data_IF_996514870798
#
_entry.id   IF_996514870798
#
_cell.length_a   1.000
_cell.length_b   1.000
_cell.length_c   1.000
_cell.angle_alpha   90.00
_cell.angle_beta   90.00
_cell.angle_gamma   90.00
#
_symmetry.space_group_name_H-M   'P 1'
#
loop_
_entity.id
_entity.type
_entity.pdbx_description
1 polymer ?
#
# COMPACT_ATOMS: atom_id res chain seq x y z
N UNK A 1 18.40 32.60 -6.34
CA UNK A 1 18.11 32.62 -7.99
C UNK A 1 18.34 30.92 -7.72
N UNK A 2 17.79 30.36 -8.95
CA UNK A 2 18.18 28.84 -9.16
C UNK A 2 17.25 27.73 -7.39
N UNK A 3 16.30 27.15 -7.25
CA UNK A 3 15.83 26.45 -8.18
C UNK A 3 14.57 26.56 -8.58
N UNK A 4 13.53 27.39 -10.04
CA UNK A 4 12.42 27.04 -10.29
C UNK A 4 11.92 25.75 -11.19
N UNK A 5 12.17 24.38 -10.34
CA UNK A 5 11.98 23.54 -10.95
C UNK A 5 10.83 22.93 -10.98
N UNK A 6 9.67 23.18 -12.02
CA UNK A 6 8.84 22.48 -13.05
C UNK A 6 7.96 21.89 -11.54
N UNK A 7 6.91 22.79 -11.47
CA UNK A 7 5.64 22.72 -10.48
C UNK A 7 4.51 21.74 -11.35
N UNK A 8 4.79 21.55 -12.79
CA UNK A 8 3.78 21.27 -13.28
C UNK A 8 3.57 19.64 -13.90
N UNK A 9 4.21 18.84 -13.58
CA UNK A 9 4.62 17.45 -13.81
C UNK A 9 4.92 16.43 -12.32
N UNK A 10 5.01 16.73 -11.01
CA UNK A 10 5.14 16.41 -9.85
C UNK A 10 3.87 14.74 -9.67
N UNK A 11 3.96 14.28 -10.41
CA UNK A 11 3.46 12.88 -10.82
C UNK A 11 2.32 12.88 -9.83
N UNK A 12 0.97 12.62 -10.46
CA UNK A 12 -0.51 12.02 -9.75
C UNK A 12 -0.02 10.34 -9.49
N UNK A 13 1.10 10.02 -9.75
CA UNK A 13 1.61 8.48 -9.40
C UNK A 13 2.56 8.32 -7.92
N UNK A 14 2.48 8.89 -7.32
CA UNK A 14 3.04 9.25 -5.92
C UNK A 14 1.79 9.05 -4.81
N UNK A 15 1.06 8.80 -5.06
CA UNK A 15 0.16 8.63 -3.88
C UNK A 15 0.28 7.61 -2.95
N UNK A 16 0.68 6.85 -2.98
CA UNK A 16 1.41 5.77 -1.61
C UNK A 16 2.63 6.06 -1.32
N UNK A 17 2.56 6.58 0.11
CA UNK A 17 3.91 7.21 0.68
C UNK A 17 4.59 5.93 1.79
N UNK A 18 3.65 4.84 1.93
CA UNK A 18 4.11 3.64 3.16
C UNK A 18 3.42 2.59 2.60
N UNK A 19 4.29 1.68 2.70
CA UNK A 19 3.45 0.13 3.22
C UNK A 19 3.40 -0.41 4.25
N UNK A 20 2.44 -0.91 4.42
CA UNK A 20 2.45 -1.32 6.24
C UNK A 20 1.28 -3.00 6.08
N UNK A 21 1.67 -3.78 7.11
CA UNK A 21 0.46 -4.71 7.23
C UNK A 21 0.98 -4.99 8.85
N UNK A 22 -0.71 -5.47 9.08
CA UNK A 22 -0.85 -5.65 10.14
C UNK A 22 -0.81 -7.32 10.65
N UNK A 23 -0.14 -7.09 12.27
CA UNK A 23 0.21 -9.01 12.64
C UNK A 23 -1.23 -9.27 13.31
N UNK A 24 -1.24 -10.43 12.61
CA UNK A 24 -2.20 -11.08 13.25
C UNK A 24 -2.60 -11.58 14.88
N UNK A 25 -1.49 -11.70 15.17
CA UNK A 25 -0.88 -12.44 16.63
C UNK A 25 -1.47 -10.73 17.85
N UNK A 26 -0.70 -9.94 17.08
CA UNK A 26 -1.02 -8.57 18.28
C UNK A 26 -1.30 -7.16 18.03
N UNK A 27 -2.25 -7.58 16.33
CA UNK A 27 -2.43 -6.35 15.30
C UNK A 27 -1.68 -5.44 15.66
N UNK A 28 -0.51 -5.26 15.73
CA UNK A 28 0.27 -3.84 15.50
C UNK A 28 1.01 -3.80 14.24
N UNK A 29 1.01 -2.41 13.89
CA UNK A 29 1.56 -2.57 12.34
C UNK A 29 2.76 -2.37 11.94
N UNK A 30 3.31 -3.48 10.92
CA UNK A 30 5.09 -3.37 10.16
C UNK A 30 5.01 -2.99 9.36
N UNK A 31 5.66 -2.09 9.43
CA UNK A 31 6.76 -1.26 7.42
C UNK A 31 7.09 -2.28 6.89
N UNK A 32 6.86 -2.41 5.86
CA UNK A 32 7.07 -3.27 4.37
C UNK A 32 8.23 -2.83 3.45
N UNK A 33 9.07 -3.08 3.37
CA UNK A 33 10.13 -1.48 2.55
C UNK A 33 9.82 -1.52 1.38
N UNK A 34 9.43 -2.57 0.84
CA UNK A 34 9.46 -2.47 -0.51
C UNK A 34 7.57 -2.97 -1.03
N UNK A 35 7.00 -2.32 -2.63
CA UNK A 35 5.89 -2.24 -3.02
C UNK A 35 5.93 -4.00 -3.26
N UNK A 36 6.86 -4.69 -3.52
CA UNK A 36 6.93 -5.59 -4.40
C UNK A 36 6.68 -7.18 -3.01
N UNK A 37 7.25 -6.44 -2.18
CA UNK A 37 6.83 -7.46 -0.68
C UNK A 37 5.55 -7.15 0.01
N UNK A 38 4.94 -6.26 -0.54
CA UNK A 38 3.21 -5.65 -0.12
C UNK A 38 2.56 -6.70 -0.79
N UNK A 39 2.59 -6.66 -2.01
CA UNK A 39 1.66 -7.51 -3.10
C UNK A 39 2.24 -8.51 -3.17
N UNK A 40 2.84 -9.48 -2.46
CA UNK A 40 3.11 -10.82 -2.27
C UNK A 40 2.42 -11.03 -0.98
N UNK A 41 2.76 -10.22 0.23
CA UNK A 41 1.69 -10.71 1.51
C UNK A 41 0.50 -10.43 1.04
N UNK A 42 0.28 -9.37 0.59
CA UNK A 42 -1.54 -8.98 0.72
C UNK A 42 -1.99 -10.14 -0.59
N UNK A 43 -1.28 -10.38 -1.32
CA UNK A 43 -1.87 -11.99 -2.22
C UNK A 43 -1.96 -13.12 -1.75
N UNK A 44 -1.12 -12.77 -0.33
CA UNK A 44 -1.53 -14.31 -0.26
C UNK A 44 -1.72 -14.30 1.84
N UNK A 45 -2.58 -13.27 2.11
CA UNK A 45 -2.63 -12.81 2.98
C UNK A 45 -3.70 -13.48 4.18
N UNK A 46 -4.44 -14.26 2.84
CA UNK A 46 -5.60 -14.93 3.70
C UNK A 46 -5.37 -16.35 3.85
N UNK A 47 -4.23 -17.02 3.05
CA UNK A 47 -3.63 -18.43 3.10
C UNK A 47 -2.52 -18.20 4.35
N UNK A 48 -2.24 -17.59 4.52
CA UNK A 48 -1.00 -16.68 5.14
C UNK A 48 -0.82 -15.32 6.12
N UNK A 49 -1.59 -15.33 6.73
CA UNK A 49 -1.48 -14.74 7.89
C UNK A 49 -0.59 -14.25 8.01
N UNK A 50 -0.18 -12.18 8.27
CA UNK A 50 1.40 -12.18 8.37
C UNK A 50 1.44 -11.96 10.45
N UNK A 51 2.93 -12.51 10.82
CA UNK A 51 3.30 -12.45 11.80
C UNK A 51 4.79 -11.32 12.06
N UNK A 52 4.47 -10.81 13.30
CA UNK A 52 6.03 -9.97 13.73
C UNK A 52 6.81 -10.78 13.04
N UNK A 53 6.91 -12.04 13.34
CA UNK A 53 8.41 -12.97 13.11
C UNK A 53 8.68 -12.73 11.55
N UNK A 54 8.01 -12.53 10.92
CA UNK A 54 7.95 -12.68 9.28
C UNK A 54 8.57 -11.42 8.82
N UNK A 55 8.51 -10.29 9.49
CA UNK A 55 9.14 -9.13 9.27
C UNK A 55 10.79 -9.42 9.63
N UNK A 56 11.02 -10.19 10.67
CA UNK A 56 12.80 -10.50 10.92
C UNK A 56 13.37 -10.65 9.69
N UNK A 57 12.90 -10.88 8.06
CA UNK A 57 13.36 -10.95 6.76
C UNK A 57 14.08 -9.60 6.43
N UNK A 58 13.43 -8.58 6.87
CA UNK A 58 13.85 -7.30 6.49
C UNK A 58 14.16 -6.76 7.92
N UNK A 59 13.72 -6.82 9.13
CA UNK A 59 14.05 -6.12 10.74
C UNK A 59 14.64 -7.15 11.45
N UNK A 60 15.70 -7.73 11.64
CA UNK A 60 15.92 -8.60 12.56
C UNK A 60 15.40 -8.82 14.18
N UNK A 61 15.41 -7.74 14.60
CA UNK A 61 14.89 -7.36 16.12
C UNK A 61 13.16 -7.41 16.22
N UNK A 62 12.46 -7.57 15.21
CA UNK A 62 11.06 -7.44 15.45
C UNK A 62 10.51 -8.12 16.02
N UNK A 63 9.78 -8.08 17.25
CA UNK A 63 8.87 -9.17 17.78
C UNK A 63 7.20 -8.73 17.93
N UNK A 64 6.52 -9.02 18.77
CA UNK A 64 5.66 -9.04 19.15
C UNK A 64 5.53 -7.96 20.43
N UNK A 65 6.82 -8.22 21.27
CA UNK A 65 6.54 -7.55 22.49
C UNK A 65 7.46 -5.70 22.07
N UNK A 66 7.75 -5.27 20.56
CA UNK A 66 8.12 -4.73 20.03
C UNK A 66 6.67 -3.45 19.87
N UNK A 67 6.56 -2.08 19.92
CA UNK A 67 6.43 -1.41 19.71
C UNK A 67 5.79 -0.87 18.46
N UNK A 68 4.40 -0.84 17.73
CA UNK A 68 4.22 -0.68 16.06
C UNK A 68 4.72 0.09 15.48
N UNK A 69 4.84 -0.12 14.06
CA UNK A 69 5.65 0.99 13.86
C UNK A 69 5.53 2.29 13.33
N UNK A 70 3.90 2.02 12.74
CA UNK A 70 3.02 3.32 12.53
C UNK A 70 1.63 2.57 13.25
N UNK A 71 1.50 4.18 13.83
CA UNK A 71 0.29 4.35 14.60
C UNK A 71 -0.66 4.83 13.81
N UNK A 72 -2.00 3.91 13.62
CA UNK A 72 -3.24 4.95 12.79
C UNK A 72 -3.67 5.61 14.11
N UNK A 73 -3.16 7.09 12.77
CA UNK A 73 -3.89 8.29 13.51
C UNK A 73 -3.92 8.74 12.23
N UNK A 74 -5.24 10.08 12.34
CA UNK A 74 -5.53 10.87 10.83
C UNK A 74 -4.38 11.90 10.41
N UNK A 75 -3.42 11.32 10.51
CA UNK A 75 -1.79 11.57 9.65
C UNK A 75 -1.92 11.04 8.41
N UNK A 76 -2.61 10.07 8.43
CA UNK A 76 -2.92 9.29 6.65
C UNK A 76 -3.90 8.64 6.27
N UNK A 77 -4.58 8.81 5.13
CA UNK A 77 -5.14 7.87 4.48
C UNK A 77 -4.79 6.54 4.70
N UNK A 78 -5.65 5.77 5.31
CA UNK A 78 -5.05 4.48 4.91
C UNK A 78 -6.38 3.19 4.15
N UNK A 79 -5.53 3.67 2.85
CA UNK A 79 -6.30 2.23 1.73
C UNK A 79 -5.72 0.88 2.27
N UNK A 80 -7.28 0.20 2.81
CA UNK A 80 -6.59 -1.21 2.84
C UNK A 80 -7.25 -2.51 0.89
N UNK A 81 -5.97 -2.64 0.55
CA UNK A 81 -6.85 -3.77 -0.35
C UNK A 81 -7.73 -4.63 0.22
N UNK A 82 -7.91 -5.11 -1.24
CA UNK A 82 -9.33 -6.47 -0.66
C UNK A 82 -7.70 -7.75 -0.61
N UNK A 83 -8.04 -8.55 -0.10
CA UNK A 83 -6.82 -9.56 -0.02
C UNK A 83 -7.05 -10.40 -1.28
N UNK A 84 -6.41 -11.38 -1.90
CA UNK A 84 -6.15 -11.74 -2.60
C UNK A 84 -5.94 -11.28 -4.18
N UNK A 85 -5.70 -10.29 -4.37
CA UNK A 85 -5.50 -9.16 -5.56
C UNK A 85 -3.94 -9.76 -6.13
N UNK A 86 -3.76 -10.39 -7.57
CA UNK A 86 -2.06 -10.72 -7.26
C UNK A 86 -1.59 -9.52 -7.42
N UNK A 87 -0.05 -9.82 -7.20
CA UNK A 87 1.08 -9.08 -7.69
C UNK A 87 1.06 -8.61 -9.18
N UNK A 88 1.64 -7.30 -9.42
CA UNK A 88 1.74 -6.82 -10.56
C UNK A 88 2.62 -6.96 -11.39
N UNK A 89 2.58 -7.43 -12.26
CA UNK A 89 3.28 -8.42 -13.64
C UNK A 89 4.87 -7.45 -14.05
N UNK A 90 6.44 -8.26 -13.79
CA UNK A 90 7.28 -7.31 -13.82
C UNK A 90 7.09 -6.27 -15.47
N UNK A 91 7.78 -5.11 -14.91
CA UNK A 91 7.53 -4.47 -15.82
C UNK A 91 5.84 -2.93 -16.08
N UNK A 92 5.12 -3.60 -15.04
CA UNK A 92 3.51 -3.01 -14.55
C UNK A 92 3.84 -2.20 -13.07
N UNK A 93 2.74 -1.03 -13.00
CA UNK A 93 2.96 -0.62 -12.12
C UNK A 93 1.34 -0.41 -11.82
N UNK A 94 0.85 -1.10 -10.83
CA UNK A 94 -0.65 -0.56 -10.02
C UNK A 94 -0.25 0.80 -9.10
N UNK A 95 -1.39 1.68 -9.33
CA UNK A 95 -1.24 3.42 -9.12
C UNK A 95 -2.67 3.43 -8.41
N UNK A 96 -2.12 4.06 -7.65
CA UNK A 96 -4.22 4.05 -6.51
C UNK A 96 -4.20 5.87 -6.37
N UNK A 97 -5.82 6.45 -7.46
CA UNK A 97 -5.78 7.76 -7.39
C UNK A 97 -7.02 7.91 -6.15
N UNK A 98 -6.72 8.57 -5.22
CA UNK A 98 -7.59 9.17 -4.04
C UNK A 98 -9.00 9.37 -4.65
N UNK A 99 -9.87 9.17 -4.41
CA UNK A 99 -11.30 10.15 -4.78
C UNK A 99 -10.90 11.30 -3.82
N UNK A 100 -11.93 12.41 -4.52
CA UNK A 100 -12.19 13.42 -3.45
C UNK A 100 -13.69 12.71 -2.21
N UNK A 101 -13.33 13.74 -0.98
CA UNK A 101 -14.62 13.55 0.15
C UNK A 101 -15.88 13.33 -1.09
N UNK A 102 -16.61 12.09 -0.22
CA UNK A 102 -18.19 12.41 -0.90
C UNK A 102 -18.48 11.75 -1.85
N UNK A 103 -17.77 10.75 -2.40
CA UNK A 103 -17.77 10.08 -3.66
C UNK A 103 -17.90 8.50 -3.07
N UNK A 104 -19.20 7.50 -3.80
CA UNK A 104 -19.07 6.27 -3.11
C UNK A 104 -18.18 5.16 -3.71
N UNK A 105 -17.47 6.01 -3.73
CA UNK A 105 -15.80 4.87 -4.26
C UNK A 105 -14.65 5.78 -3.14
N UNK A 106 -13.75 4.89 -3.10
CA UNK A 106 -12.69 5.26 -2.16
C UNK A 106 -11.70 5.41 -2.79
N UNK A 107 -11.33 5.09 -4.17
CA UNK A 107 -10.04 5.31 -5.17
C UNK A 107 -10.27 4.68 -6.05
N UNK A 108 -9.41 5.03 -7.38
CA UNK A 108 -9.05 4.40 -8.53
C UNK A 108 -7.89 3.27 -8.40
N UNK A 109 -7.85 2.12 -9.26
CA UNK A 109 -6.44 1.68 -9.66
C UNK A 109 -6.20 1.56 -10.70
N UNK A 110 -5.62 1.81 -11.22
CA UNK A 110 -5.05 2.12 -12.47
C UNK A 110 -3.23 0.98 -12.75
N UNK A 111 -3.22 0.60 -14.15
CA UNK A 111 -2.40 -0.85 -13.86
C UNK A 111 -1.37 0.23 -15.27
N UNK A 112 -0.61 0.05 -15.15
CA UNK A 112 0.49 0.67 -16.21
C UNK A 112 1.81 0.00 -16.80
N UNK A 113 2.13 0.00 -18.21
CA UNK A 113 3.00 -0.82 -18.08
C UNK A 113 4.21 0.57 -19.45
N UNK A 114 5.63 0.50 -18.53
CA UNK A 114 6.23 1.20 -19.15
C UNK A 114 5.76 2.66 -19.59
N UNK A 115 4.90 3.47 -19.17
CA UNK A 115 4.26 4.64 -18.62
C UNK A 115 3.06 4.44 -19.83
N UNK A 116 2.43 3.63 -20.73
CA UNK A 116 1.21 3.41 -20.76
C UNK A 116 0.25 3.15 -20.30
N UNK A 117 -1.00 3.51 -20.06
CA UNK A 117 -2.26 3.84 -18.98
C UNK A 117 -2.72 2.84 -20.22
N UNK A 118 -3.16 1.51 -19.23
CA UNK A 118 -3.95 1.06 -19.42
C UNK A 118 -5.10 1.15 -18.24
N UNK A 119 -6.59 1.02 -19.19
CA UNK A 119 -7.57 1.23 -17.98
C UNK A 119 -7.90 0.21 -17.69
N UNK A 120 -8.04 -0.43 -16.28
CA UNK A 120 -8.32 -1.09 -15.54
C UNK A 120 -9.45 -1.30 -14.05
N UNK A 121 -10.64 -0.99 -14.54
CA UNK A 121 -11.79 -0.74 -13.20
C UNK A 121 -11.85 -1.74 -12.09
N UNK A 122 -10.53 -1.62 -11.30
CA UNK A 122 -11.67 -2.39 -9.87
C UNK A 122 -11.89 -1.70 -8.81
N UNK A 123 -13.19 -1.98 -8.58
CA UNK A 123 -13.62 -1.34 -7.23
C UNK A 123 -13.91 -1.88 -6.04
N UNK A 124 -12.77 -0.80 -5.14
CA UNK A 124 -12.43 -1.00 -4.01
C UNK A 124 -13.68 -0.61 -3.06
N UNK A 125 -13.84 -1.30 -2.19
CA UNK A 125 -14.81 -0.91 -0.70
C UNK A 125 -14.10 -0.57 0.34
N UNK A 126 -14.74 0.91 0.68
CA UNK A 126 -14.24 1.16 2.33
C UNK A 126 -14.70 -0.12 3.16
N UNK A 127 -13.51 -0.98 3.80
CA UNK A 127 -13.98 -1.62 4.81
C UNK A 127 -13.06 -0.43 5.97
N UNK A 128 -14.19 -0.07 6.95
CA UNK A 128 -13.79 0.45 8.05
C UNK A 128 -14.43 -0.55 8.88
N UNK A 129 -13.17 -0.95 9.91
CA UNK A 129 -12.87 -1.28 11.15
C UNK A 129 -11.41 -1.25 12.02
#
# INVERSE_FOLDING_TARGET
>A
MEQEQAIGAKRVWESVKLYTVKCAKCSKWRLIPTKEKYEEIRERIVERSFLCDTARAWRPNVSCNEESDVKQDDSFLWPMDKPRIPQTPPGWQRILRIRAEGGTKFADVYVAYNFLLFLFRENGSKDLE
#
